data_IF_059309723845
#
_entry.id   IF_059309723845
#
_cell.length_a   1.000
_cell.length_b   1.000
_cell.length_c   1.000
_cell.angle_alpha   90.00
_cell.angle_beta   90.00
_cell.angle_gamma   90.00
#
_symmetry.space_group_name_H-M   'P 1'
#
loop_
_entity.id
_entity.type
_entity.pdbx_description
1 polymer ?
#
# COMPACT_ATOMS: atom_id res chain seq x y z
N UNK A 1 3.48 7.87 4.90
CA UNK A 1 2.78 6.90 4.23
C UNK A 1 1.06 6.86 4.00
N UNK A 2 0.70 6.82 4.67
CA UNK A 2 -1.00 6.82 4.06
C UNK A 2 -1.60 8.22 4.34
N UNK A 3 -0.25 9.34 5.35
CA UNK A 3 -1.29 10.97 4.48
C UNK A 3 -0.33 10.93 3.09
N UNK A 4 0.52 10.47 2.87
CA UNK A 4 1.03 10.29 1.12
C UNK A 4 0.03 9.95 -0.26
N UNK A 5 -0.36 9.02 0.52
CA UNK A 5 -1.86 8.43 -0.14
C UNK A 5 -2.48 8.68 -0.58
N UNK A 6 -3.38 9.42 1.13
CA UNK A 6 -4.95 10.38 1.02
C UNK A 6 -4.70 11.83 0.36
N UNK A 7 -3.02 12.08 0.23
CA UNK A 7 -2.94 13.13 0.22
C UNK A 7 -3.13 13.62 -1.84
N UNK A 8 -2.65 12.34 -2.58
CA UNK A 8 -3.02 12.33 -4.04
C UNK A 8 -4.48 11.10 -4.60
N UNK A 9 -4.64 10.65 -3.33
CA UNK A 9 -6.17 9.93 -3.45
C UNK A 9 -6.88 9.96 -2.25
N UNK A 10 -7.48 11.20 -2.35
CA UNK A 10 -8.76 11.38 -1.37
C UNK A 10 -9.78 10.04 -1.37
N UNK A 11 -9.93 9.37 -1.97
CA UNK A 11 -11.06 8.13 -2.22
C UNK A 11 -10.14 7.01 -1.93
N UNK A 12 -8.57 6.69 -1.58
CA UNK A 12 -8.22 5.69 -1.18
C UNK A 12 -8.54 5.47 0.18
N UNK A 13 -8.98 3.60 -0.22
CA UNK A 13 -9.53 3.46 0.96
C UNK A 13 -8.29 2.53 1.82
N UNK A 14 -7.73 3.18 3.19
CA UNK A 14 -6.35 2.21 3.49
C UNK A 14 -6.92 1.68 4.76
N UNK A 15 -6.59 0.27 4.68
CA UNK A 15 -7.10 -0.09 5.76
C UNK A 15 -5.48 -1.23 6.59
N UNK A 16 -5.57 -0.91 7.43
CA UNK A 16 -4.07 -1.42 8.34
C UNK A 16 -5.14 -2.15 9.00
N UNK A 17 -4.36 -3.95 8.32
CA UNK A 17 -4.86 -4.82 9.13
C UNK A 17 -3.75 -5.26 10.08
N UNK A 18 -4.32 -5.47 11.56
CA UNK A 18 -3.36 -5.61 12.30
C UNK A 18 -3.11 -7.67 12.60
N UNK A 19 -2.34 -7.88 11.34
CA UNK A 19 -2.29 -9.53 11.41
C UNK A 19 -0.58 -10.02 12.17
N UNK A 20 -0.76 -10.72 12.73
CA UNK A 20 0.74 -11.43 13.40
C UNK A 20 1.57 -11.57 12.06
N UNK A 21 2.19 -10.80 11.93
CA UNK A 21 3.07 -11.67 10.95
C UNK A 21 4.44 -10.28 9.78
N UNK A 22 3.67 -8.69 9.90
CA UNK A 22 3.73 -7.98 9.75
C UNK A 22 4.01 -7.53 7.98
N UNK A 23 2.85 -8.29 7.13
CA UNK A 23 2.67 -8.01 6.08
C UNK A 23 1.78 -7.13 5.41
N UNK A 24 2.33 -6.63 4.69
CA UNK A 24 1.98 -5.06 3.98
C UNK A 24 0.90 -5.34 2.46
N UNK A 25 0.20 -4.97 2.05
CA UNK A 25 -0.22 -5.52 0.96
C UNK A 25 -0.85 -4.24 0.48
N UNK A 26 -1.11 -4.06 -1.09
CA UNK A 26 -1.81 -2.32 -1.21
C UNK A 26 -2.33 -3.09 -2.63
N UNK A 27 -3.82 -2.83 -2.63
CA UNK A 27 -4.24 -3.20 -3.36
C UNK A 27 -5.45 -1.79 -3.84
N UNK A 28 -5.77 -1.69 -5.45
CA UNK A 28 -6.01 -0.51 -6.41
C UNK A 28 -7.04 -1.17 -7.33
N UNK A 29 -8.54 -0.84 -7.14
CA UNK A 29 -9.26 -1.49 -7.70
C UNK A 29 -9.91 -2.89 -7.74
N UNK A 30 -9.47 -4.07 -6.43
CA UNK A 30 -9.43 -5.44 -7.05
C UNK A 30 -8.00 -5.74 -6.91
N UNK A 31 -7.05 -5.46 -7.81
CA UNK A 31 -5.61 -5.65 -8.02
C UNK A 31 -4.64 -5.16 -6.88
N UNK A 32 -3.54 -6.48 -6.48
CA UNK A 32 -2.85 -6.09 -5.71
C UNK A 32 -1.63 -5.61 -6.46
N UNK A 33 -1.50 -4.38 -6.74
CA UNK A 33 -0.35 -3.92 -6.58
C UNK A 33 0.91 -3.73 -6.32
N UNK A 34 0.92 -3.87 -4.81
CA UNK A 34 2.42 -4.17 -4.02
C UNK A 34 1.78 -5.20 -3.21
N UNK A 35 2.79 -6.31 -2.80
CA UNK A 35 2.92 -6.61 -1.62
C UNK A 35 4.19 -7.29 -1.17
N UNK A 36 4.72 -6.79 0.05
CA UNK A 36 5.54 -6.71 0.94
C UNK A 36 6.10 -8.19 1.51
N UNK A 37 4.81 -9.26 1.27
CA UNK A 37 5.47 -10.52 1.48
C UNK A 37 5.96 -11.00 0.47
N UNK A 38 5.91 -10.62 -0.91
CA UNK A 38 6.85 -11.03 -2.40
C UNK A 38 7.90 -9.98 -2.74
N UNK A 39 8.15 -8.37 -1.91
CA UNK A 39 8.98 -8.21 -2.15
C UNK A 39 10.16 -8.01 -1.24
N UNK A 40 9.70 -8.69 -0.03
CA UNK A 40 10.79 -8.34 1.53
C UNK A 40 10.93 -7.74 1.84
N UNK A 41 10.06 -5.87 1.51
CA UNK A 41 10.68 -5.02 1.74
C UNK A 41 9.28 -3.66 1.54
N UNK A 42 9.39 -3.05 2.53
CA UNK A 42 8.47 -1.69 2.55
C UNK A 42 8.06 -1.07 1.00
N UNK A 43 7.53 -0.56 0.43
CA UNK A 43 7.50 0.26 -0.40
C UNK A 43 8.26 1.70 -0.40
N UNK A 44 9.09 2.41 -1.50
CA UNK A 44 9.52 3.68 -1.37
C UNK A 44 8.76 4.70 -1.44
N UNK A 45 8.81 5.72 -0.68
CA UNK A 45 8.00 6.77 -0.96
C UNK A 45 7.92 6.95 -2.44
N UNK A 46 6.77 7.62 -2.74
CA UNK A 46 6.40 7.69 -4.05
C UNK A 46 5.89 6.38 -4.68
N UNK A 47 6.89 5.08 -4.31
CA UNK A 47 6.36 3.93 -5.26
C UNK A 47 5.22 3.53 -5.41
N UNK A 48 4.45 3.79 -4.13
CA UNK A 48 3.05 3.09 -4.73
C UNK A 48 2.39 4.02 -5.21
N UNK A 49 2.37 4.87 -5.43
CA UNK A 49 1.81 6.31 -6.15
C UNK A 49 2.12 6.16 -7.72
N UNK A 50 3.25 5.66 -8.07
CA UNK A 50 4.00 5.41 -9.23
C UNK A 50 2.99 4.14 -9.68
N UNK A 51 2.82 2.86 -8.71
CA UNK A 51 2.45 1.84 -9.23
C UNK A 51 1.01 1.78 -9.35
N UNK A 52 -0.13 2.98 -9.09
CA UNK A 52 -1.44 3.10 -9.24
C UNK A 52 -1.70 4.05 -10.29
#
# INVERSE_FOLDING_TARGET
>A
MKDEILSKFPNANIQLIAGGGGNFIVEVENKVIFSKKETNRFPNKNEILDLI
#
